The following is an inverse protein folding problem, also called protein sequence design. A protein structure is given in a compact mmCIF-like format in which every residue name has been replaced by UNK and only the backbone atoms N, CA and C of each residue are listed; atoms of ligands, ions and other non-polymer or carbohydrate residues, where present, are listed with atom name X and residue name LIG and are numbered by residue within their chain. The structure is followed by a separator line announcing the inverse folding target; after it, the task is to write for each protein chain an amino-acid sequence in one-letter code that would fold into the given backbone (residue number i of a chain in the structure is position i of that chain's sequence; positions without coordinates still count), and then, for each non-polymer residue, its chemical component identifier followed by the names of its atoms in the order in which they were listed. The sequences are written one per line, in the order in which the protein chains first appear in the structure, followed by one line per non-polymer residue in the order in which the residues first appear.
data_IF_648473881545
#
_entry.id   IF_648473881545
#
_cell.length_a   1.000
_cell.length_b   1.000
_cell.length_c   1.000
_cell.angle_alpha   90.00
_cell.angle_beta   90.00
_cell.angle_gamma   90.00
#
_symmetry.space_group_name_H-M   'P 1'
#
loop_
_entity.id
_entity.type
_entity.pdbx_description
1 polymer ?
#
# COMPACT_ATOMS: atom_id res chain seq x y z
N UNK A 1 -5.52 13.98 -5.51
CA UNK A 1 -6.60 13.65 -5.94
C UNK A 1 -6.51 12.09 -5.26
N UNK A 2 -6.75 11.94 -3.79
CA UNK A 2 -6.66 10.65 -2.96
C UNK A 2 -7.96 10.36 -2.48
N UNK A 3 -9.01 9.55 -2.58
CA UNK A 3 -10.28 8.99 -2.22
C UNK A 3 -10.31 8.42 -1.18
N UNK A 4 -10.95 9.17 -0.13
CA UNK A 4 -11.48 8.56 1.44
C UNK A 4 -12.59 7.58 0.79
N UNK A 5 -12.48 6.54 1.02
CA UNK A 5 -13.85 6.06 0.67
C UNK A 5 -13.57 4.83 1.95
N UNK A 6 -14.96 4.95 2.62
CA UNK A 6 -15.16 4.16 3.92
C UNK A 6 -15.64 2.88 3.41
N UNK A 7 -14.39 1.70 3.58
CA UNK A 7 -14.26 0.31 3.55
C UNK A 7 -13.24 0.15 4.67
N UNK A 8 -13.55 -0.62 5.37
CA UNK A 8 -12.13 -0.88 6.86
C UNK A 8 -11.16 -2.20 6.03
N UNK A 9 -11.93 -2.67 5.09
CA UNK A 9 -10.86 -3.47 4.27
C UNK A 9 -10.07 -3.08 3.15
N UNK A 10 -11.08 -2.17 2.06
CA UNK A 10 -10.52 -0.95 0.90
C UNK A 10 -9.20 -0.20 1.35
N UNK A 11 -9.26 0.02 3.01
CA UNK A 11 -8.05 1.19 2.89
C UNK A 11 -7.17 0.66 3.61
N UNK A 12 -6.41 -0.83 3.67
CA UNK A 12 -5.47 -1.67 3.78
C UNK A 12 -4.17 -1.58 2.68
N UNK A 13 -5.28 -1.01 1.13
CA UNK A 13 -4.42 -1.11 0.03
C UNK A 13 -3.63 0.54 -0.13
N UNK A 14 -4.21 1.57 -0.21
CA UNK A 14 -4.14 3.01 -0.43
C UNK A 14 -2.57 3.00 0.86
N UNK A 15 -3.59 2.97 2.17
CA UNK A 15 -2.18 2.63 3.01
C UNK A 15 -1.29 1.80 3.05
N UNK A 16 -0.90 0.60 2.56
CA UNK A 16 0.35 0.32 1.88
C UNK A 16 1.14 1.29 0.91
N UNK A 17 0.25 1.46 -0.34
CA UNK A 17 1.46 2.62 -1.29
C UNK A 17 1.59 3.62 0.01
N UNK A 18 0.74 4.40 0.51
CA UNK A 18 1.21 6.18 0.46
C UNK A 18 2.43 5.45 1.64
N UNK A 19 2.67 4.41 2.58
CA UNK A 19 3.59 3.74 3.79
C UNK A 19 4.68 3.25 2.41
N UNK A 20 4.60 2.75 1.41
CA UNK A 20 5.77 2.18 0.62
C UNK A 20 6.30 3.36 -0.20
N UNK A 21 5.57 4.39 -0.37
CA UNK A 21 5.72 5.57 -1.15
C UNK A 21 6.90 6.50 -0.21
N UNK A 22 5.98 6.42 0.96
CA UNK A 22 6.74 7.60 2.12
C UNK A 22 8.16 6.82 2.23
N UNK A 23 8.48 5.51 2.13
CA UNK A 23 9.80 5.00 2.48
C UNK A 23 10.55 4.73 1.44
N UNK A 24 10.17 4.76 0.02
CA UNK A 24 10.71 5.38 -1.44
C UNK A 24 11.37 6.59 -1.10
N UNK A 25 10.41 7.50 -1.00
CA UNK A 25 10.87 8.99 -0.69
C UNK A 25 12.45 9.24 0.39
N UNK A 26 12.27 8.66 1.48
CA UNK A 26 13.08 8.41 2.67
C UNK A 26 14.73 8.08 1.56
N UNK A 27 14.81 6.75 0.79
CA UNK A 27 15.52 6.08 0.68
C UNK A 27 16.24 6.85 -1.15
N UNK A 28 15.34 7.81 -1.20
CA UNK A 28 15.68 8.80 -2.43
C UNK A 28 14.87 7.38 -4.12
N UNK A 29 14.75 6.33 -3.51
CA UNK A 29 14.42 5.21 -4.67
C UNK A 29 12.80 4.78 -4.71
N UNK A 30 12.36 5.71 -5.11
CA UNK A 30 10.69 6.15 -4.97
C UNK A 30 9.96 4.68 -5.70
N UNK A 31 10.40 4.20 -6.71
CA UNK A 31 10.40 2.57 -7.71
C UNK A 31 10.23 1.94 -6.69
N UNK A 32 11.32 1.57 -5.55
CA UNK A 32 11.71 0.12 -4.92
C UNK A 32 10.59 0.28 -3.62
N UNK A 33 10.36 1.39 -3.26
CA UNK A 33 9.54 1.84 -1.93
C UNK A 33 8.09 1.88 -2.37
N UNK A 34 7.57 2.01 -3.24
CA UNK A 34 6.41 1.59 -4.14
C UNK A 34 6.03 0.64 -4.49
N UNK A 35 7.54 -0.42 -5.34
CA UNK A 35 7.09 -1.76 -5.11
C UNK A 35 6.60 -2.78 -4.28
N UNK A 36 7.45 -2.37 -2.83
CA UNK A 36 7.64 -2.70 -1.92
C UNK A 36 6.12 -2.52 -0.92
N UNK A 37 5.52 -1.37 -0.93
CA UNK A 37 3.99 -0.71 -0.79
C UNK A 37 2.99 -1.60 -1.19
N UNK A 38 3.22 -2.21 -3.20
CA UNK A 38 2.26 -2.99 -3.47
C UNK A 38 2.21 -4.37 -3.39
N UNK A 39 3.51 -4.81 -3.13
CA UNK A 39 3.79 -6.02 -2.69
C UNK A 39 3.07 -6.35 -1.47
N UNK A 40 3.41 -5.84 -0.72
CA UNK A 40 2.99 -5.87 0.58
C UNK A 40 1.54 -5.47 0.84
N UNK A 41 0.96 -4.73 0.16
CA UNK A 41 -0.55 -4.54 0.15
C UNK A 41 -1.19 -5.74 -1.23
N UNK A 42 -0.57 -5.81 -1.83
CA UNK A 42 -1.35 -7.24 -2.75
C UNK A 42 -1.04 -9.17 -1.92
N UNK A 43 -0.42 -8.77 -0.93
CA UNK A 43 -0.42 -10.20 0.36
C UNK A 43 -1.25 -9.61 1.60
N UNK A 44 -1.35 -8.38 1.85
CA UNK A 44 -2.88 -8.41 3.04
C UNK A 44 -3.97 -8.67 2.27
N UNK A 45 -4.18 -7.82 1.03
CA UNK A 45 -5.49 -8.17 0.07
C UNK A 45 -5.34 -9.68 0.12
N UNK A 46 -4.56 -10.27 -0.05
CA UNK A 46 -5.03 -12.02 -0.41
C UNK A 46 -4.64 -12.75 0.47
N UNK A 47 -4.29 -12.27 1.83
CA UNK A 47 -4.47 -13.08 3.16
C UNK A 47 -6.02 -12.37 3.97
N UNK A 48 -6.40 -11.47 3.55
CA UNK A 48 -8.00 -10.61 3.71
C UNK A 48 -9.36 -11.64 3.00
N UNK A 49 -8.39 -11.86 1.69
CA UNK A 49 -9.74 -12.49 1.09
C UNK A 49 -9.85 -13.91 1.27
N UNK A 50 -8.80 -14.52 1.48
CA UNK A 50 -8.79 -15.91 2.10
C UNK A 50 -9.47 -16.66 3.06
N UNK A 51 -9.90 -15.24 3.71
CA UNK A 51 -10.78 -15.56 5.08
C UNK A 51 -12.06 -14.83 5.02
#
# INVERSE_FOLDING_TARGET
MAKKEKDPKGFLFPACILIGLGIGMLFNQVAVGVLIGVGVGFLALFIVKKK
#
